data_IF_663835366360
#
_entry.id   IF_663835366360
#
_cell.length_a   1.000
_cell.length_b   1.000
_cell.length_c   1.000
_cell.angle_alpha   90.00
_cell.angle_beta   90.00
_cell.angle_gamma   90.00
#
_symmetry.space_group_name_H-M   'P 1'
#
loop_
_entity.id
_entity.type
_entity.pdbx_description
1 polymer ?
#
# COMPACT_ATOMS: atom_id res chain seq x y z
N UNK A 1 8.99 14.45 7.93
CA UNK A 1 7.94 14.32 7.18
C UNK A 1 7.41 15.59 6.98
N UNK A 2 7.74 16.57 5.46
CA UNK A 2 7.35 17.68 4.99
C UNK A 2 6.06 18.08 5.71
N UNK A 3 6.07 19.29 6.41
CA UNK A 3 4.96 20.00 7.56
C UNK A 3 4.35 21.17 6.77
N UNK A 4 3.08 20.51 5.63
CA UNK A 4 2.33 21.28 4.88
C UNK A 4 1.43 21.81 6.07
N UNK A 5 0.61 20.69 7.02
CA UNK A 5 -0.17 20.95 7.27
C UNK A 5 0.18 20.52 9.41
N UNK A 6 0.78 21.41 9.89
CA UNK A 6 1.33 20.68 11.21
C UNK A 6 1.01 20.52 12.19
N UNK A 7 -0.42 20.85 11.86
CA UNK A 7 -1.31 20.87 13.33
C UNK A 7 -2.36 19.74 13.16
N UNK A 8 -2.62 18.93 11.71
CA UNK A 8 -3.20 18.20 11.34
C UNK A 8 -2.30 16.85 10.89
N UNK A 9 -1.83 15.68 11.31
CA UNK A 9 -1.17 15.04 11.05
C UNK A 9 -1.58 14.14 10.15
N UNK A 10 -3.23 13.34 9.73
CA UNK A 10 -3.88 12.98 8.87
C UNK A 10 -3.95 13.72 7.76
N UNK A 11 -3.80 15.20 7.49
CA UNK A 11 -3.80 16.22 6.33
C UNK A 11 -2.34 16.16 5.81
N UNK A 12 -1.65 16.28 6.70
CA UNK A 12 -0.25 16.25 6.38
C UNK A 12 0.24 14.75 6.14
N UNK A 13 -0.38 13.76 6.70
CA UNK A 13 0.44 12.32 6.10
C UNK A 13 -0.49 12.49 4.73
N UNK A 14 -1.42 12.94 4.03
CA UNK A 14 -2.02 12.72 2.79
C UNK A 14 -1.42 12.99 2.22
N UNK A 15 -0.59 14.68 2.14
CA UNK A 15 0.31 15.18 1.18
C UNK A 15 1.57 14.65 0.93
N UNK A 16 2.37 13.80 1.98
CA UNK A 16 3.28 13.61 1.90
C UNK A 16 2.97 11.99 0.83
N UNK A 17 2.01 11.86 1.09
CA UNK A 17 1.45 10.33 0.46
C UNK A 17 1.38 10.43 -1.08
N UNK A 18 0.77 11.72 -1.26
CA UNK A 18 0.09 12.41 -2.49
C UNK A 18 1.98 12.81 -3.15
N UNK A 19 3.11 13.38 -2.17
CA UNK A 19 3.90 13.49 -3.26
C UNK A 19 4.91 12.39 -3.37
N UNK A 20 4.89 11.42 -2.67
CA UNK A 20 5.25 10.06 -2.96
C UNK A 20 4.75 9.44 -4.18
N UNK A 21 3.69 9.40 -3.90
CA UNK A 21 2.39 8.91 -5.62
C UNK A 21 3.01 9.85 -6.61
N UNK A 22 3.44 11.11 -6.74
CA UNK A 22 4.09 11.89 -8.09
C UNK A 22 3.71 13.22 -7.72
N UNK A 23 2.55 13.63 -6.57
CA UNK A 23 2.03 14.72 -7.24
C UNK A 23 3.20 15.95 -7.04
N UNK A 24 2.79 16.87 -7.09
CA UNK A 24 3.54 18.28 -7.75
C UNK A 24 3.36 18.95 -6.76
N UNK A 25 4.74 19.71 -6.70
CA UNK A 25 4.68 21.10 -5.24
C UNK A 25 3.77 22.31 -5.63
N UNK A 26 3.56 22.97 -6.80
CA UNK A 26 3.09 23.87 -7.36
C UNK A 26 1.37 23.25 -7.23
N UNK A 27 0.69 21.84 -7.50
CA UNK A 27 -0.36 21.83 -7.28
C UNK A 27 -0.60 21.07 -5.99
N UNK A 28 0.36 20.81 -5.37
CA UNK A 28 -0.24 20.62 -3.84
C UNK A 28 -0.70 22.61 -3.05
N UNK A 29 0.70 23.30 -3.46
CA UNK A 29 0.09 24.77 -3.10
C UNK A 29 -1.09 25.35 -3.58
N UNK A 30 -1.30 24.99 -4.85
CA UNK A 30 -2.85 25.44 -5.32
C UNK A 30 -4.06 24.73 -4.46
N UNK A 31 -4.06 23.59 -4.12
CA UNK A 31 -5.29 22.54 -3.32
C UNK A 31 -4.99 22.69 -1.97
N UNK A 32 -3.79 23.23 -1.43
CA UNK A 32 -3.75 23.10 0.13
C UNK A 32 -3.72 24.21 0.84
N UNK A 33 -3.36 25.56 0.03
CA UNK A 33 -3.56 26.84 0.22
C UNK A 33 -4.99 27.27 0.75
N UNK A 34 -5.90 26.80 0.33
CA UNK A 34 -7.57 27.72 0.31
C UNK A 34 -7.46 26.24 1.78
N UNK A 35 -6.96 25.60 2.39
CA UNK A 35 -7.13 24.23 3.39
C UNK A 35 -6.72 24.93 5.04
N UNK A 36 -5.55 25.96 5.02
CA UNK A 36 -4.98 25.91 6.26
C UNK A 36 -6.01 26.46 7.38
N UNK A 37 -6.65 27.12 7.14
CA UNK A 37 -7.55 27.58 8.41
C UNK A 37 -8.84 25.94 8.55
N UNK A 38 -8.68 25.15 7.60
CA UNK A 38 -10.09 24.38 7.74
C UNK A 38 -9.09 22.71 8.71
N UNK A 39 -7.98 22.60 8.10
CA UNK A 39 -6.99 21.97 8.90
C UNK A 39 -7.29 22.37 10.59
N UNK A 40 -7.28 23.44 10.91
CA UNK A 40 -6.99 23.65 12.56
C UNK A 40 -8.24 22.71 13.13
N UNK A 41 -9.51 22.39 12.45
CA UNK A 41 -10.41 21.42 13.05
C UNK A 41 -10.23 20.12 13.46
N UNK A 42 -10.88 19.09 14.14
CA UNK A 42 -10.54 18.16 14.28
C UNK A 42 -10.78 17.34 13.06
N UNK A 43 -10.04 15.94 12.73
CA UNK A 43 -9.97 15.94 12.09
C UNK A 43 -11.13 15.04 10.74
N UNK A 44 -12.31 15.13 11.86
CA UNK A 44 -13.18 14.75 10.48
C UNK A 44 -14.05 15.83 10.01
N UNK A 45 -13.78 17.07 10.71
CA UNK A 45 -14.51 18.43 9.67
C UNK A 45 -13.54 18.74 9.15
N UNK A 46 -13.96 19.36 8.00
CA UNK A 46 -13.79 20.02 7.09
C UNK A 46 -12.84 18.77 5.96
N UNK A 47 -13.35 17.53 6.07
CA UNK A 47 -12.85 16.86 5.15
C UNK A 47 -13.47 16.88 3.67
N UNK A 48 -15.05 17.47 3.53
CA UNK A 48 -15.63 17.93 2.43
C UNK A 48 -15.05 19.21 1.79
N UNK A 49 -14.29 20.03 2.65
CA UNK A 49 -13.71 21.33 1.62
C UNK A 49 -12.39 20.46 1.43
N UNK A 50 -11.41 19.61 1.90
CA UNK A 50 -10.31 19.15 0.99
C UNK A 50 -10.38 18.12 -0.31
N UNK A 51 -12.01 17.27 -0.29
CA UNK A 51 -12.51 16.97 -1.22
C UNK A 51 -12.84 17.84 -2.31
N UNK A 52 -13.21 18.47 -2.14
CA UNK A 52 -13.72 19.62 -3.15
C UNK A 52 -12.45 20.56 -3.82
N UNK A 53 -11.07 20.93 -3.25
CA UNK A 53 -10.07 20.96 -3.54
C UNK A 53 -9.41 20.24 -4.41
N UNK A 54 -9.00 18.87 -4.04
CA UNK A 54 -8.04 18.08 -4.62
C UNK A 54 -9.11 17.55 -5.80
N UNK A 55 -10.43 17.25 -5.87
CA UNK A 55 -11.16 16.54 -7.03
C UNK A 55 -10.91 17.54 -7.57
N UNK A 56 -10.99 18.83 -7.50
CA UNK A 56 -11.32 19.82 -9.01
C UNK A 56 -9.47 20.14 -9.25
N UNK A 57 -8.78 19.62 -8.70
CA UNK A 57 -7.14 19.75 -9.27
C UNK A 57 -7.53 18.67 -10.11
N UNK A 58 -7.50 17.30 -9.93
CA UNK A 58 -7.88 16.12 -10.27
C UNK A 58 -8.56 16.24 -11.90
N UNK A 59 -9.48 17.33 -11.33
CA UNK A 59 -10.69 17.24 -13.00
C UNK A 59 -9.92 18.13 -13.60
N UNK A 60 -9.37 19.44 -13.38
CA UNK A 60 -8.14 20.16 -14.47
C UNK A 60 -7.03 19.26 -15.20
N UNK A 61 -6.50 18.31 -14.25
CA UNK A 61 -5.57 17.69 -14.79
C UNK A 61 -6.43 16.42 -15.77
N UNK A 62 -7.42 16.19 -15.99
CA UNK A 62 -8.20 15.41 -16.55
C UNK A 62 -8.51 16.29 -17.95
N UNK A 63 -8.97 17.41 -17.92
CA UNK A 63 -9.57 18.37 -19.23
C UNK A 63 -8.38 18.85 -19.82
N UNK A 64 -7.09 19.20 -19.32
CA UNK A 64 -5.53 19.26 -19.79
C UNK A 64 -5.01 17.79 -20.52
N UNK A 65 -5.51 16.88 -20.43
CA UNK A 65 -4.98 15.41 -20.31
C UNK A 65 -5.79 15.10 -21.87
N UNK A 66 -6.85 15.52 -21.66
CA UNK A 66 -7.91 15.26 -22.93
C UNK A 66 -7.50 16.14 -24.07
N UNK A 67 -7.29 17.99 -23.69
CA UNK A 67 -6.48 18.51 -24.92
C UNK A 67 -4.92 17.72 -25.29
N UNK A 68 -4.35 17.32 -24.35
CA UNK A 68 -3.13 16.84 -25.24
C UNK A 68 -3.41 15.54 -25.59
N UNK A 69 -4.46 14.83 -25.41
CA UNK A 69 -5.12 13.35 -26.18
C UNK A 69 -5.57 13.94 -28.12
N UNK A 70 -6.46 14.93 -27.69
CA UNK A 70 -6.86 15.75 -29.02
C UNK A 70 -5.70 15.98 -29.44
N UNK A 71 -4.70 16.50 -29.45
CA UNK A 71 -3.41 16.81 -29.99
C UNK A 71 -2.43 16.15 -29.99
N UNK A 72 -3.05 14.12 -30.13
CA UNK A 72 -1.60 13.04 -30.28
C UNK A 72 -0.63 13.21 -28.70
N UNK A 73 -0.66 13.97 -28.35
CA UNK A 73 0.33 13.82 -27.33
C UNK A 73 0.18 13.05 -25.82
N UNK A 74 0.24 11.42 -26.14
CA UNK A 74 -0.46 10.69 -25.84
C UNK A 74 0.32 10.42 -24.38
N UNK A 75 1.66 10.58 -24.67
CA UNK A 75 2.04 10.43 -22.97
C UNK A 75 1.90 11.11 -21.98
N UNK A 76 2.28 12.71 -22.41
CA UNK A 76 1.69 14.01 -21.44
C UNK A 76 0.25 13.62 -20.83
N UNK A 77 -0.29 13.64 -21.93
CA UNK A 77 -1.81 12.95 -21.10
C UNK A 77 -2.13 11.66 -20.13
N UNK A 78 -1.13 10.95 -20.56
CA UNK A 78 -1.21 9.78 -19.67
C UNK A 78 -0.42 9.88 -18.12
N UNK A 79 0.35 10.82 -18.34
CA UNK A 79 0.82 11.55 -16.76
C UNK A 79 0.35 12.57 -16.19
N UNK A 80 -0.55 13.16 -16.75
CA UNK A 80 -1.94 14.00 -16.22
C UNK A 80 -2.78 13.40 -16.16
N UNK A 81 -3.43 11.92 -16.40
CA UNK A 81 -3.95 10.87 -16.14
C UNK A 81 -3.45 10.53 -14.93
N UNK A 82 -2.61 10.04 -14.61
CA UNK A 82 -1.69 9.28 -13.54
C UNK A 82 -2.09 10.06 -12.24
N UNK A 83 -1.46 11.51 -12.63
CA UNK A 83 -1.39 12.56 -11.35
C UNK A 83 -3.21 12.78 -10.93
N UNK A 84 -3.69 12.40 -11.60
CA UNK A 84 -5.27 13.18 -11.37
C UNK A 84 -5.72 11.52 -10.57
N UNK A 85 -5.56 10.94 -10.84
CA UNK A 85 -5.60 9.29 -10.18
C UNK A 85 -5.70 9.41 -8.69
N UNK A 86 -3.94 10.16 -8.34
CA UNK A 86 -3.49 10.39 -7.19
C UNK A 86 -4.44 11.14 -6.45
N UNK A 87 -4.70 11.95 -6.76
CA UNK A 87 -5.81 13.20 -6.21
C UNK A 87 -7.19 12.82 -6.19
N UNK A 88 -7.53 12.10 -6.86
CA UNK A 88 -8.71 11.52 -6.86
C UNK A 88 -8.57 10.31 -5.24
N UNK A 89 -7.99 9.50 -5.45
CA UNK A 89 -7.74 8.39 -4.49
C UNK A 89 -7.38 9.19 -3.19
N UNK A 90 -6.46 10.04 -3.02
CA UNK A 90 -6.22 11.08 -1.68
C UNK A 90 -7.13 11.71 -1.35
N UNK A 91 -7.94 12.29 -1.98
CA UNK A 91 -9.28 12.86 -1.33
C UNK A 91 -10.18 11.62 -1.20
N UNK A 92 -10.56 10.48 -1.98
CA UNK A 92 -11.77 9.72 -2.13
C UNK A 92 -11.07 8.81 -0.03
N UNK A 93 -9.85 8.50 0.17
CA UNK A 93 -9.61 7.96 1.42
C UNK A 93 -9.95 9.04 2.90
N UNK A 94 -10.08 10.11 2.16
CA UNK A 94 -10.07 10.77 3.64
C UNK A 94 -11.83 10.79 4.14
N UNK A 95 -12.63 10.22 3.27
CA UNK A 95 -14.08 10.78 3.10
C UNK A 95 -14.70 9.79 4.22
N UNK A 96 -15.52 9.73 4.92
CA UNK A 96 -16.21 8.43 5.70
C UNK A 96 -17.15 7.57 5.14
N UNK A 97 -17.06 6.48 5.59
CA UNK A 97 -17.98 5.67 4.71
C UNK A 97 -19.29 5.72 4.74
N UNK A 98 -19.45 5.42 3.69
CA UNK A 98 -21.23 5.65 3.25
C UNK A 98 -21.35 7.18 2.47
N UNK A 99 -19.85 8.37 2.66
CA UNK A 99 -20.17 9.15 2.45
C UNK A 99 -20.37 9.84 1.33
N UNK A 100 -21.59 10.59 0.65
CA UNK A 100 -22.47 10.55 -0.70
C UNK A 100 -21.21 11.11 -1.67
N UNK A 101 -21.29 9.92 -2.95
CA UNK A 101 -19.93 10.60 -3.91
C UNK A 101 -18.40 9.62 -4.12
N UNK A 102 -18.37 9.09 -2.70
CA UNK A 102 -16.96 8.73 -2.08
C UNK A 102 -16.56 7.41 -3.05
N UNK A 103 -17.49 6.54 -3.33
CA UNK A 103 -17.58 5.41 -4.73
C UNK A 103 -17.16 6.08 -5.63
N UNK A 104 -18.14 6.84 -6.30
CA UNK A 104 -17.65 8.14 -7.69
C UNK A 104 -16.61 7.89 -7.91
N UNK A 105 -15.40 8.90 -6.71
CA UNK A 105 -14.46 9.12 -6.57
C UNK A 105 -13.43 8.26 -7.08
N UNK A 106 -13.76 6.94 -5.95
CA UNK A 106 -13.12 5.97 -6.05
C UNK A 106 -12.96 5.25 -7.38
N UNK A 107 -14.19 5.20 -8.48
CA UNK A 107 -14.35 4.67 -9.54
C UNK A 107 -14.05 5.40 -10.69
N UNK A 108 -14.26 6.48 -10.38
CA UNK A 108 -13.48 7.75 -11.21
C UNK A 108 -11.84 7.65 -11.30
N UNK A 109 -10.92 7.21 -10.33
CA UNK A 109 -9.67 7.02 -10.03
C UNK A 109 -9.29 5.72 -10.69
N UNK A 110 -10.11 4.95 -10.24
CA UNK A 110 -9.69 3.45 -11.51
C UNK A 110 -9.71 4.13 -12.79
N UNK A 111 -10.72 4.33 -13.48
CA UNK A 111 -10.47 4.69 -14.76
C UNK A 111 -9.39 5.32 -15.38
N UNK A 112 -9.26 6.79 -14.41
CA UNK A 112 -8.48 7.58 -14.65
C UNK A 112 -6.68 6.99 -15.07
N UNK A 113 -7.04 5.90 -13.96
CA UNK A 113 -5.78 5.26 -13.58
C UNK A 113 -5.40 4.22 -14.77
N UNK A 114 -6.70 3.32 -15.38
CA UNK A 114 -6.21 2.49 -16.09
C UNK A 114 -5.99 3.65 -17.57
N UNK A 115 -6.57 4.99 -17.56
CA UNK A 115 -6.71 5.00 -19.07
C UNK A 115 -4.73 6.04 -18.99
N UNK A 116 -4.12 6.53 -17.85
CA UNK A 116 -2.63 6.79 -17.67
C UNK A 116 -1.66 5.86 -18.14
N UNK A 117 -2.00 4.44 -17.21
CA UNK A 117 -1.35 3.27 -18.02
C UNK A 117 -1.08 3.15 -19.11
N UNK A 118 -2.50 3.08 -19.86
CA UNK A 118 -2.21 2.86 -21.34
C UNK A 118 -1.60 3.49 -22.09
N UNK A 119 -1.76 5.12 -22.21
CA UNK A 119 -1.30 6.00 -22.70
C UNK A 119 0.08 6.44 -22.56
N UNK A 120 0.78 6.18 -21.13
CA UNK A 120 1.83 6.20 -21.05
C UNK A 120 3.01 5.15 -21.62
N UNK A 121 1.91 4.12 -21.62
CA UNK A 121 2.48 2.68 -22.43
C UNK A 121 3.34 2.25 -21.11
N UNK A 122 2.66 2.15 -19.94
CA UNK A 122 3.59 1.58 -18.40
C UNK A 122 3.76 -0.48 -19.29
N UNK A 123 4.26 -0.87 -18.27
CA UNK A 123 4.73 -2.39 -17.73
C UNK A 123 4.08 -2.42 -16.98
N UNK A 124 2.54 -2.66 -16.82
CA UNK A 124 1.76 -2.34 -15.48
C UNK A 124 0.51 -3.30 -16.70
N UNK A 125 -0.07 -4.57 -16.22
CA UNK A 125 -1.52 -5.07 -16.76
C UNK A 125 -2.34 -5.26 -15.37
N UNK A 126 -3.55 -4.83 -15.86
CA UNK A 126 -4.89 -5.32 -14.48
C UNK A 126 -5.13 -6.69 -15.05
N UNK A 127 -5.13 -7.49 -13.63
CA UNK A 127 -6.04 -9.24 -13.79
C UNK A 127 -6.57 -9.10 -12.88
N UNK A 128 -7.19 -10.27 -12.94
CA UNK A 128 -8.11 -10.52 -11.98
C UNK A 128 -7.73 -12.28 -11.51
N UNK A 129 -7.75 -12.43 -9.90
CA UNK A 129 -7.56 -13.35 -9.01
C UNK A 129 -8.73 -14.20 -9.09
N UNK A 130 -9.79 -15.23 -9.13
CA UNK A 130 -10.60 -15.82 -8.73
C UNK A 130 -10.87 -15.89 -7.32
N UNK A 131 -11.54 -15.69 -6.51
CA UNK A 131 -12.11 -15.46 -4.82
C UNK A 131 -13.58 -15.39 -4.08
N UNK A 132 -13.51 -16.41 -3.80
CA UNK A 132 -15.14 -17.04 -3.22
C UNK A 132 -16.24 -16.63 -4.17
N UNK A 133 -16.37 -16.68 -5.58
CA UNK A 133 -17.34 -15.99 -6.13
C UNK A 133 -17.03 -15.20 -6.57
N UNK A 134 -16.09 -14.13 -6.60
CA UNK A 134 -15.72 -12.98 -6.77
C UNK A 134 -14.33 -12.72 -7.53
N UNK A 135 -14.09 -11.27 -7.33
CA UNK A 135 -12.81 -11.58 -7.73
C UNK A 135 -11.58 -10.94 -6.96
N UNK A 136 -9.97 -11.04 -7.08
CA UNK A 136 -9.28 -9.75 -6.37
C UNK A 136 -8.57 -9.42 -7.66
N UNK A 137 -8.89 -7.86 -7.39
CA UNK A 137 -8.31 -7.23 -8.45
C UNK A 137 -6.78 -6.85 -7.92
N UNK A 138 -5.57 -7.10 -9.40
CA UNK A 138 -4.32 -6.56 -8.92
C UNK A 138 -3.91 -6.24 -10.42
N UNK A 139 -2.72 -5.61 -9.98
CA UNK A 139 -1.43 -4.71 -10.91
C UNK A 139 -0.38 -5.82 -11.13
N UNK A 140 0.00 -6.11 -12.05
CA UNK A 140 1.18 -7.22 -12.63
C UNK A 140 1.99 -6.34 -13.21
N UNK A 141 2.90 -6.09 -12.99
CA UNK A 141 4.30 -5.73 -13.44
C UNK A 141 5.77 -6.37 -13.56
N UNK A 142 5.64 -6.20 -15.18
CA UNK A 142 7.01 -7.53 -15.73
C UNK A 142 8.05 -7.57 -15.03
N UNK A 143 9.06 -7.63 -14.77
CA UNK A 143 10.25 -8.08 -14.66
C UNK A 143 10.89 -7.39 -16.03
N UNK A 144 11.85 -6.08 -15.80
CA UNK A 144 12.80 -5.99 -16.63
C UNK A 144 14.47 -6.03 -16.74
N UNK A 145 15.05 -6.00 -17.51
CA UNK A 145 16.31 -5.92 -17.34
C UNK A 145 16.54 -4.09 -16.98
N UNK A 146 18.24 -3.60 -17.09
CA UNK A 146 18.60 -2.77 -16.81
C UNK A 146 18.38 -1.51 -17.95
N UNK A 147 18.15 -2.17 -19.49
CA UNK A 147 17.31 -1.92 -20.57
C UNK A 147 16.35 -1.68 -20.78
N UNK A 148 15.47 -1.64 -19.73
CA UNK A 148 14.24 -1.64 -19.89
C UNK A 148 13.17 -2.75 -20.55
N UNK A 149 14.23 -3.52 -21.26
CA UNK A 149 13.54 -4.77 -21.77
C UNK A 149 12.63 -5.60 -20.63
N UNK A 150 11.69 -6.52 -21.26
CA UNK A 150 10.84 -7.35 -20.74
C UNK A 150 12.32 -8.36 -20.16
N UNK A 151 12.22 -8.99 -19.41
CA UNK A 151 13.21 -10.17 -18.75
C UNK A 151 12.93 -11.00 -19.54
N UNK A 152 13.59 -11.95 -19.99
CA UNK A 152 13.37 -13.44 -20.68
C UNK A 152 12.97 -14.64 -20.01
N UNK A 153 12.09 -15.35 -20.34
CA UNK A 153 11.65 -16.76 -19.26
C UNK A 153 10.85 -16.14 -17.97
N UNK A 154 11.36 -16.82 -17.37
CA UNK A 154 10.44 -17.36 -16.08
C UNK A 154 10.87 -16.07 -15.16
N UNK A 155 10.57 -15.23 -14.36
CA UNK A 155 11.16 -14.28 -13.11
C UNK A 155 10.68 -14.66 -12.30
N UNK A 156 11.79 -14.29 -10.91
CA UNK A 156 11.25 -14.72 -9.55
C UNK A 156 10.00 -13.19 -9.45
N UNK A 157 9.16 -13.08 -8.66
CA UNK A 157 7.98 -12.56 -8.40
C UNK A 157 7.69 -11.57 -6.47
N UNK A 158 7.64 -10.76 -6.67
CA UNK A 158 7.39 -10.04 -4.99
C UNK A 158 5.53 -9.62 -4.91
N UNK A 159 4.62 -10.49 -4.40
CA UNK A 159 3.10 -10.26 -3.82
C UNK A 159 3.26 -8.72 -3.41
N UNK A 160 2.77 -7.99 -3.37
CA UNK A 160 2.83 -6.88 -2.67
C UNK A 160 1.43 -6.52 -2.40
N UNK A 161 0.96 -6.30 -1.25
CA UNK A 161 -0.18 -6.62 -0.45
C UNK A 161 -0.36 -4.53 0.52
N UNK A 162 -1.30 -4.46 0.55
CA UNK A 162 -2.09 -3.01 1.14
C UNK A 162 -1.81 -3.30 2.55
N UNK A 163 -1.78 -1.95 3.41
CA UNK A 163 -1.99 -1.64 4.86
C UNK A 163 -3.59 -1.84 4.67
N UNK A 164 -4.30 -0.49 6.11
CA UNK A 164 -5.26 -0.18 6.23
C UNK A 164 -6.16 -0.15 5.44
N UNK A 165 -5.65 1.39 4.45
CA UNK A 165 -6.32 2.07 3.57
C UNK A 165 -5.90 2.55 2.19
N UNK A 166 -4.37 1.81 1.86
CA UNK A 166 -3.94 2.07 0.72
C UNK A 166 -4.16 0.89 -0.22
N UNK A 167 -4.60 1.10 -2.00
CA UNK A 167 -5.38 0.66 -2.82
C UNK A 167 -3.96 -0.07 -3.73
N UNK A 168 -3.82 -0.95 -4.16
CA UNK A 168 -3.00 -1.16 -5.62
C UNK A 168 -2.51 0.32 -6.55
N UNK A 169 -3.48 0.73 -6.73
CA UNK A 169 -2.72 2.16 -7.49
C UNK A 169 -1.95 2.76 -6.63
N UNK A 170 -2.04 3.19 -4.93
CA UNK A 170 -1.14 4.01 -4.62
C UNK A 170 0.36 3.32 -4.05
N UNK A 171 0.24 1.60 -4.06
CA UNK A 171 1.53 1.28 -4.43
C UNK A 171 2.18 0.65 -5.57
N UNK A 172 1.34 1.35 -6.32
CA UNK A 172 1.81 1.30 -7.71
C UNK A 172 2.67 2.54 -7.97
N UNK A 173 2.29 3.74 -7.78
CA UNK A 173 2.80 4.96 -7.53
C UNK A 173 3.58 5.47 -6.82
N UNK A 174 3.45 4.85 -5.85
CA UNK A 174 4.78 4.71 -4.89
C UNK A 174 6.33 4.18 -5.25
N UNK A 175 6.01 3.42 -6.19
CA UNK A 175 7.39 3.32 -7.26
C UNK A 175 8.58 1.93 -6.76
N UNK A 176 7.78 1.23 -5.71
CA UNK A 176 8.63 -0.19 -5.40
C UNK A 176 8.57 -1.37 -6.73
N UNK A 177 7.10 -1.56 -7.43
CA UNK A 177 6.86 -2.29 -8.53
C UNK A 177 8.54 -1.93 -9.65
N UNK A 178 8.61 -0.81 -10.17
CA UNK A 178 9.55 -0.03 -11.09
C UNK A 178 10.88 -0.56 -10.51
N UNK A 179 11.42 0.07 -9.06
CA UNK A 179 12.28 -0.36 -8.99
C UNK A 179 12.75 -1.96 -8.67
N UNK A 180 11.77 -3.01 -8.43
CA UNK A 180 11.70 -4.47 -8.43
C UNK A 180 12.13 -4.67 -9.79
N UNK A 181 11.45 -4.10 -10.87
CA UNK A 181 11.18 -4.67 -11.92
C UNK A 181 12.91 -4.61 -12.83
N UNK A 182 13.78 -3.01 -12.22
CA UNK A 182 14.93 -2.99 -13.07
C UNK A 182 15.51 -3.80 -12.51
N UNK A 183 15.41 -4.69 -11.60
CA UNK A 183 15.93 -5.78 -10.70
C UNK A 183 15.60 -7.07 -11.49
N UNK A 184 14.94 -6.92 -12.37
CA UNK A 184 14.30 -8.40 -12.50
C UNK A 184 13.37 -9.34 -12.08
N UNK A 185 12.84 -8.73 -11.31
CA UNK A 185 11.77 -9.35 -10.38
C UNK A 185 10.28 -8.37 -10.78
N UNK A 186 9.26 -9.62 -10.68
CA UNK A 186 8.33 -9.24 -11.56
C UNK A 186 7.06 -8.71 -9.86
N UNK A 187 6.31 -7.41 -10.18
CA UNK A 187 5.54 -7.71 -9.40
C UNK A 187 4.26 -7.73 -9.28
N UNK A 188 3.14 -8.47 -8.46
CA UNK A 188 1.68 -8.29 -8.35
C UNK A 188 1.32 -7.60 -7.14
N UNK A 189 0.85 -6.77 -6.98
CA UNK A 189 -0.06 -5.74 -6.36
C UNK A 189 -1.29 -5.98 -6.41
N UNK A 190 -1.78 -6.92 -4.91
CA UNK A 190 -3.27 -7.04 -4.55
C UNK A 190 -3.77 -6.16 -4.17
N UNK A 191 -5.04 -5.93 -4.44
CA UNK A 191 -6.18 -5.40 -3.89
C UNK A 191 -6.63 -6.75 -2.73
N UNK A 192 -6.11 -7.19 -1.39
CA UNK A 192 -6.94 -8.52 -1.16
C UNK A 192 -7.86 -7.54 0.14
N UNK A 193 -8.90 -9.02 0.17
CA UNK A 193 -9.92 -8.34 0.98
C UNK A 193 -9.56 -7.88 2.39
N UNK A 194 -10.60 -6.49 2.45
CA UNK A 194 -10.60 -5.34 3.26
C UNK A 194 -9.82 -4.34 2.14
N UNK A 195 -9.44 -4.52 1.55
CA UNK A 195 -8.44 -3.13 0.59
C UNK A 195 -8.97 -3.13 -0.81
N UNK A 196 -8.96 -1.92 -1.07
CA UNK A 196 -9.19 -1.61 -3.29
C UNK A 196 -10.59 -1.75 -2.99
N UNK A 197 -9.81 -2.13 -4.04
CA UNK A 197 -11.57 -2.76 -5.13
C UNK A 197 -12.51 -4.01 -4.37
N UNK A 198 -11.51 -4.94 -3.79
CA UNK A 198 -12.29 -6.14 -2.41
C UNK A 198 -12.85 -5.64 -1.93
N UNK A 199 -12.85 -4.48 -0.89
CA UNK A 199 -13.85 -4.02 -0.24
C UNK A 199 -14.81 -3.17 -0.97
N UNK A 200 -14.25 -2.14 -1.66
CA UNK A 200 -15.25 -1.00 -2.40
C UNK A 200 -16.38 -1.56 -3.10
N UNK A 201 -15.93 -2.56 -4.20
CA UNK A 201 -16.71 -3.42 -5.16
C UNK A 201 -17.22 -4.60 -5.35
N UNK A 202 -16.71 -4.99 -4.32
CA UNK A 202 -16.90 -6.42 -3.94
C UNK A 202 -17.26 -6.60 -2.47
N UNK A 203 -17.49 -6.19 -1.59
CA UNK A 203 -17.48 -5.85 -0.19
C UNK A 203 -16.87 -7.30 0.22
N UNK A 204 -16.01 -7.57 0.15
CA UNK A 204 -14.39 -8.40 0.98
C UNK A 204 -14.20 -7.67 2.20
N UNK A 205 -14.20 -8.26 2.94
CA UNK A 205 -14.16 -7.39 4.17
C UNK A 205 -12.78 -8.00 4.75
N UNK A 206 -11.80 -7.64 5.59
CA UNK A 206 -10.50 -8.00 6.09
C UNK A 206 -10.82 -9.45 6.70
N UNK A 207 -9.80 -10.48 7.00
CA UNK A 207 -9.98 -11.87 7.50
C UNK A 207 -8.45 -11.74 8.25
N UNK A 208 -8.45 -12.02 9.36
CA UNK A 208 -6.98 -12.82 10.37
C UNK A 208 -6.15 -13.51 9.74
N UNK A 209 -6.84 -14.87 9.12
CA UNK A 209 -6.39 -15.84 8.63
C UNK A 209 -6.17 -15.63 7.12
N UNK A 210 -5.02 -14.77 6.72
CA UNK A 210 -4.28 -14.06 5.88
C UNK A 210 -4.03 -15.27 4.74
N UNK A 211 -3.63 -16.18 5.35
CA UNK A 211 -3.12 -17.46 4.40
C UNK A 211 -4.47 -17.90 3.34
N UNK A 212 -5.35 -17.89 3.93
CA UNK A 212 -6.64 -18.20 3.29
C UNK A 212 -6.83 -17.45 1.26
N UNK A 213 -6.53 -16.24 1.55
CA UNK A 213 -6.39 -15.56 -0.06
C UNK A 213 -5.10 -15.37 0.03
N UNK A 214 -3.74 -15.51 0.59
CA UNK A 214 -3.02 -15.70 -0.19
C UNK A 214 -2.68 -17.01 -0.50
N UNK A 215 -2.52 -17.96 -0.25
CA UNK A 215 -2.62 -19.15 -1.07
C UNK A 215 -3.42 -19.40 -2.46
N UNK A 216 -4.61 -18.71 -2.43
CA UNK A 216 -5.14 -17.84 -3.82
C UNK A 216 -4.50 -17.28 -4.84
N UNK A 217 -3.83 -16.64 -4.30
CA UNK A 217 -2.51 -15.78 -5.16
C UNK A 217 -1.89 -16.60 -5.89
N UNK A 218 -1.34 -17.26 -4.70
CA UNK A 218 -0.37 -17.71 -5.41
C UNK A 218 -0.95 -19.20 -6.09
N UNK A 219 -1.88 -20.02 -6.12
CA UNK A 219 -2.35 -20.74 -6.83
C UNK A 219 -2.36 -20.20 -8.29
N UNK A 220 -3.15 -18.82 -8.34
CA UNK A 220 -3.30 -18.02 -9.66
C UNK A 220 -2.17 -18.01 -10.36
N UNK A 221 -0.92 -17.58 -9.28
CA UNK A 221 0.68 -16.74 -9.98
C UNK A 221 1.05 -18.03 -10.43
N UNK A 222 1.18 -19.96 -10.09
CA UNK A 222 1.73 -20.93 -10.31
C UNK A 222 0.64 -21.39 -12.33
N UNK A 223 0.06 -20.36 -12.49
CA UNK A 223 -1.01 -20.65 -13.69
C UNK A 223 -0.19 -19.94 -14.64
N UNK A 224 0.91 -18.87 -14.67
CA UNK A 224 1.47 -17.63 -15.23
C UNK A 224 2.59 -18.65 -15.63
N UNK A 225 3.17 -18.55 -17.63
CA UNK A 225 3.90 -19.26 -17.58
C UNK A 225 5.24 -18.16 -17.81
N UNK A 226 4.93 -17.08 -17.10
CA UNK A 226 6.09 -15.82 -17.12
C UNK A 226 6.79 -15.91 -15.45
N UNK A 227 6.22 -16.52 -14.98
CA UNK A 227 6.34 -16.41 -13.50
C UNK A 227 7.29 -17.68 -12.89
N UNK A 228 8.19 -17.67 -12.34
CA UNK A 228 9.01 -19.31 -11.34
C UNK A 228 8.40 -19.34 -10.16
N UNK A 229 7.26 -20.56 -10.17
CA UNK A 229 6.52 -20.43 -9.00
C UNK A 229 7.64 -21.06 -7.62
N UNK A 230 8.92 -21.32 -7.50
CA UNK A 230 9.86 -21.19 -6.56
C UNK A 230 10.07 -20.06 -6.23
N UNK A 231 9.97 -18.87 -6.44
CA UNK A 231 10.79 -17.98 -6.16
C UNK A 231 9.81 -16.44 -6.03
N UNK A 232 8.30 -16.98 -5.56
CA UNK A 232 7.82 -15.83 -5.21
C UNK A 232 7.62 -15.92 -3.66
N UNK A 233 7.95 -14.14 -3.52
CA UNK A 233 8.09 -13.60 -2.39
C UNK A 233 6.77 -12.89 -2.03
N UNK A 234 6.67 -12.57 -1.05
CA UNK A 234 5.33 -11.25 -0.44
C UNK A 234 6.13 -10.20 0.24
N UNK A 235 5.52 -9.00 0.41
CA UNK A 235 6.01 -7.86 0.69
C UNK A 235 4.24 -6.87 1.68
N UNK A 236 4.04 -6.57 2.67
CA UNK A 236 3.24 -6.06 3.29
C UNK A 236 3.88 -4.65 3.70
N UNK A 237 2.89 -3.79 3.71
CA UNK A 237 2.98 -2.29 4.28
C UNK A 237 2.40 -2.04 5.36
N UNK A 238 2.67 -1.86 6.40
CA UNK A 238 1.60 -1.06 7.70
C UNK A 238 0.71 -2.20 7.97
N UNK A 239 -0.55 -2.16 8.01
CA UNK A 239 -1.28 -3.74 8.45
C UNK A 239 -0.84 -4.75 7.82
N UNK A 240 -0.46 -4.41 6.54
CA UNK A 240 0.41 -5.70 5.74
C UNK A 240 1.22 -6.11 6.39
N UNK A 241 1.90 -5.67 7.83
CA UNK A 241 2.99 -5.90 8.18
C UNK A 241 2.65 -7.08 9.08
N UNK A 242 0.99 -7.03 9.24
CA UNK A 242 0.89 -7.91 9.88
C UNK A 242 0.51 -9.22 9.23
N UNK A 243 -0.38 -9.37 8.02
CA UNK A 243 -0.93 -9.79 6.77
C UNK A 243 0.79 -10.59 6.05
N UNK A 244 1.66 -10.18 5.70
CA UNK A 244 2.65 -10.74 5.44
C UNK A 244 3.64 -11.75 6.04
N UNK A 245 3.83 -11.73 7.35
CA UNK A 245 4.41 -12.65 8.30
C UNK A 245 3.02 -13.47 8.63
N UNK A 246 2.29 -13.53 8.71
CA UNK A 246 1.14 -14.36 8.72
C UNK A 246 0.74 -15.58 7.60
N UNK A 247 0.79 -14.74 6.78
CA UNK A 247 0.76 -15.43 5.20
C UNK A 247 1.97 -16.49 4.95
N UNK A 248 3.28 -15.46 4.95
CA UNK A 248 4.19 -16.34 4.60
C UNK A 248 4.58 -17.75 5.78
N UNK A 249 3.88 -17.29 7.04
CA UNK A 249 4.20 -18.70 8.08
C UNK A 249 3.29 -19.61 7.49
N UNK A 250 1.83 -19.52 6.94
CA UNK A 250 0.80 -20.86 7.21
C UNK A 250 1.08 -20.74 5.63
N UNK A 251 1.43 -20.28 4.91
CA UNK A 251 1.52 -20.86 2.78
C UNK A 251 3.02 -20.73 2.79
N UNK A 252 3.15 -22.55 2.66
CA UNK A 252 4.57 -22.79 2.43
C UNK A 252 5.52 -22.54 1.12
N UNK A 253 4.63 -22.12 -0.15
CA UNK A 253 5.30 -21.65 -1.12
C UNK A 253 5.72 -20.30 -1.46
N UNK A 254 5.81 -19.42 -0.18
CA UNK A 254 6.43 -18.57 -0.35
C UNK A 254 8.29 -18.89 -0.07
N UNK A 255 8.73 -17.95 -1.06
CA UNK A 255 10.14 -18.16 -0.83
C UNK A 255 11.27 -16.57 0.16
N UNK A 256 10.28 -16.17 0.35
CA UNK A 256 10.87 -15.35 1.48
C UNK A 256 9.27 -14.11 1.51
N UNK A 257 9.50 -12.97 2.78
CA UNK A 257 8.55 -12.28 3.18
C UNK A 257 9.16 -10.62 3.61
N UNK A 258 8.93 -9.56 3.61
CA UNK A 258 9.21 -8.53 3.97
C UNK A 258 7.76 -7.71 4.35
N UNK A 259 7.85 -7.28 6.22
CA UNK A 259 7.17 -6.23 6.74
C UNK A 259 7.74 -5.05 6.65
N UNK A 260 6.83 -4.08 6.10
CA UNK A 260 7.09 -2.98 5.38
C UNK A 260 6.15 -2.01 7.13
N UNK A 261 7.02 -1.60 8.01
CA UNK A 261 6.10 -1.28 9.43
C UNK A 261 5.59 -2.54 9.82
N UNK A 262 6.46 -3.15 10.57
CA UNK A 262 6.22 -4.17 11.38
C UNK A 262 5.07 -4.01 12.10
N UNK A 263 3.90 -4.93 12.31
CA UNK A 263 2.88 -4.95 12.73
C UNK A 263 2.56 -6.09 14.03
N UNK A 264 2.85 -6.64 14.46
CA UNK A 264 3.05 -7.38 15.26
C UNK A 264 1.83 -8.25 16.10
N UNK A 265 1.44 -6.82 16.69
CA UNK A 265 0.28 -6.74 17.48
C UNK A 265 -0.31 -5.66 17.24
N UNK A 266 -1.27 -5.65 16.44
CA UNK A 266 -2.76 -4.90 16.03
C UNK A 266 -3.49 -4.74 17.28
N UNK A 267 -4.23 -5.40 17.83
CA UNK A 267 -5.07 -5.26 18.93
C UNK A 267 -4.27 -4.59 20.27
N UNK A 268 -2.97 -4.43 20.41
CA UNK A 268 -2.54 -3.69 21.44
C UNK A 268 -2.60 -2.29 20.57
N UNK A 269 -2.12 -2.25 19.37
CA UNK A 269 -2.78 -0.67 18.48
C UNK A 269 -3.89 -0.24 18.92
N UNK A 270 -4.54 -1.26 18.57
CA UNK A 270 -6.30 -0.64 18.69
C UNK A 270 -6.64 0.06 20.14
N UNK A 271 -6.40 -1.36 21.33
CA UNK A 271 -6.33 -0.67 22.58
C UNK A 271 -5.77 0.52 23.04
N UNK A 272 -4.73 0.89 22.33
CA UNK A 272 -3.98 2.33 22.66
C UNK A 272 -4.29 3.55 22.11
N UNK A 273 -5.17 3.17 20.49
CA UNK A 273 -6.00 4.16 20.21
C UNK A 273 -7.40 4.50 20.50
N UNK A 274 -8.03 3.53 21.27
CA UNK A 274 -9.02 3.71 22.46
C UNK A 274 -8.60 4.81 23.68
N UNK A 275 -7.32 4.41 24.30
CA UNK A 275 -6.61 4.82 25.11
C UNK A 275 -6.35 6.33 24.58
N UNK A 276 -6.40 7.01 23.34
CA UNK A 276 -6.05 8.17 23.05
C UNK A 276 -4.36 8.07 22.54
N UNK A 277 -3.93 7.09 22.64
CA UNK A 277 -2.34 6.66 21.90
C UNK A 277 -2.07 6.97 20.63
N UNK A 278 -1.04 7.40 20.26
CA UNK A 278 -0.92 6.92 19.05
C UNK A 278 -1.23 8.07 17.63
N UNK A 279 -1.05 7.91 16.77
CA UNK A 279 -2.13 8.53 15.37
C UNK A 279 -2.68 7.28 14.43
N UNK A 280 -3.76 8.84 13.95
CA UNK A 280 -4.62 7.52 13.06
C UNK A 280 -4.32 7.97 12.17
N UNK A 281 -4.75 6.68 11.18
CA UNK A 281 -3.75 6.82 9.51
C UNK A 281 -5.10 7.74 8.55
N UNK A 282 -6.26 7.55 8.79
CA UNK A 282 -7.39 7.88 8.45
C UNK A 282 -8.15 9.34 9.32
N UNK A 283 -8.90 9.72 8.72
CA UNK A 283 -10.33 10.46 9.88
C UNK A 283 -11.03 9.73 9.71
N UNK A 284 -12.50 9.88 10.65
CA UNK A 284 -13.33 9.11 10.77
C UNK A 284 -13.54 7.37 11.11
N UNK A 285 -11.81 7.35 11.60
CA UNK A 285 -10.68 5.71 11.74
C UNK A 285 -11.78 4.58 12.21
N UNK A 286 -12.58 5.04 13.42
CA UNK A 286 -13.56 4.01 13.89
C UNK A 286 -14.48 3.52 12.92
N UNK A 287 -15.12 4.25 12.02
CA UNK A 287 -16.19 3.99 10.97
C UNK A 287 -15.66 3.09 10.13
N UNK A 288 -14.47 3.82 9.69
CA UNK A 288 -13.26 2.60 8.54
C UNK A 288 -12.67 1.32 8.48
N UNK A 289 -12.40 1.55 10.46
CA UNK A 289 -12.16 0.23 10.36
C UNK A 289 -13.18 -0.95 10.66
N UNK A 290 -13.94 -0.37 11.31
CA UNK A 290 -15.48 -1.45 11.21
C UNK A 290 -15.99 -1.62 10.16
N UNK A 291 -15.61 -0.89 8.81
CA UNK A 291 -16.28 -1.27 7.52
C UNK A 291 -15.39 -2.17 7.01
N UNK A 292 -13.59 -1.89 7.28
CA UNK A 292 -12.69 -2.63 6.84
C UNK A 292 -12.74 -4.14 7.21
N UNK A 293 -13.02 -4.39 8.69
CA UNK A 293 -13.18 -6.03 9.33
C UNK A 293 -14.77 -6.60 8.94
N UNK A 294 -15.72 -5.84 8.67
CA UNK A 294 -17.09 -5.96 8.57
C UNK A 294 -17.65 -5.97 9.64
N UNK A 295 -17.53 -5.63 10.71
CA UNK A 295 -17.50 -5.55 12.27
C UNK A 295 -19.09 -4.32 12.10
N UNK A 296 -20.16 -4.56 13.72
CA UNK A 296 -21.41 -4.00 13.47
C UNK A 296 -21.15 -2.64 14.35
N UNK A 297 -19.95 -2.80 15.45
CA UNK A 297 -20.05 -1.76 16.08
C UNK A 297 -18.46 -1.69 17.04
N UNK A 298 -18.19 -0.92 17.48
CA UNK A 298 -16.93 -1.07 18.11
C UNK A 298 -16.13 -2.23 19.03
N UNK A 299 -17.32 -2.63 19.75
CA UNK A 299 -17.26 -3.79 20.37
C UNK A 299 -17.05 -5.11 19.77
N UNK A 300 -18.30 -5.19 18.67
CA UNK A 300 -17.60 -6.09 17.66
C UNK A 300 -16.79 -6.11 17.11
N UNK A 301 -15.90 -5.30 16.52
CA UNK A 301 -14.26 -4.42 16.51
C UNK A 301 -13.13 -5.13 17.05
N UNK A 302 -13.02 -5.19 18.15
CA UNK A 302 -12.12 -5.25 19.42
C UNK A 302 -12.48 -6.49 19.46
N UNK A 303 -13.37 -7.26 19.93
CA UNK A 303 -13.26 -8.64 19.34
C UNK A 303 -12.89 -9.38 18.16
N UNK A 304 -12.95 -8.73 17.23
CA UNK A 304 -12.36 -9.51 15.68
C UNK A 304 -10.90 -8.86 16.19
N UNK A 305 -10.11 -7.82 16.79
CA UNK A 305 -8.95 -7.85 16.62
C UNK A 305 -8.17 -8.19 17.69
N UNK A 306 -8.91 -9.04 18.68
CA UNK A 306 -8.49 -9.80 19.65
C UNK A 306 -7.38 -11.15 19.11
N UNK A 307 -7.93 -11.25 17.69
CA UNK A 307 -7.35 -12.57 16.85
C UNK A 307 -5.98 -12.08 15.78
N UNK A 308 -5.89 -10.89 15.82
CA UNK A 308 -4.90 -10.08 14.98
C UNK A 308 -3.84 -10.20 15.20
N UNK A 309 -2.70 -10.62 16.04
CA UNK A 309 -1.41 -10.45 16.26
C UNK A 309 -1.28 -11.91 15.90
N UNK A 310 0.78 -12.02 15.75
CA UNK A 310 1.55 -13.03 15.02
C UNK A 310 2.14 -13.39 16.67
N UNK A 311 1.92 -13.81 17.53
CA UNK A 311 2.69 -14.73 18.31
C UNK A 311 2.01 -15.79 18.62
N UNK A 312 3.64 -16.84 18.66
CA UNK A 312 2.98 -18.43 18.07
C UNK A 312 2.89 -17.98 16.60
N UNK A 313 2.96 -17.95 15.65
CA UNK A 313 2.71 -17.33 14.46
C UNK A 313 4.14 -17.18 13.81
N UNK A 314 4.79 -15.93 13.72
CA UNK A 314 6.45 -15.63 13.38
C UNK A 314 7.35 -16.85 13.64
N UNK A 315 7.79 -17.95 14.44
CA UNK A 315 8.66 -18.95 14.74
C UNK A 315 8.03 -19.94 13.41
N UNK A 316 6.89 -20.14 12.98
CA UNK A 316 6.44 -20.78 12.10
C UNK A 316 7.22 -20.46 10.39
N UNK A 317 7.50 -18.90 10.33
CA UNK A 317 8.41 -18.69 9.30
C UNK A 317 10.02 -19.42 9.15
N UNK A 318 10.12 -20.32 7.88
CA UNK A 318 11.37 -20.69 7.86
C UNK A 318 12.08 -20.74 6.45
N UNK A 319 11.72 -19.33 5.98
CA UNK A 319 12.17 -18.82 4.76
C UNK A 319 12.76 -17.55 4.84
N UNK A 320 13.70 -16.88 4.33
CA UNK A 320 14.01 -15.98 4.41
C UNK A 320 13.12 -14.26 4.80
N UNK A 321 13.63 -13.46 5.89
CA UNK A 321 12.68 -12.60 6.39
C UNK A 321 13.21 -11.16 7.01
N UNK A 322 12.35 -9.76 5.75
CA UNK A 322 12.94 -8.74 6.06
C UNK A 322 11.89 -8.22 7.18
N UNK A 323 12.06 -7.39 8.35
CA UNK A 323 11.60 -6.60 8.88
C UNK A 323 12.15 -5.00 8.73
N UNK A 324 11.49 -3.85 8.29
CA UNK A 324 11.92 -2.63 8.26
C UNK A 324 11.49 -2.08 9.24
N UNK A 325 11.17 -0.98 10.00
CA UNK A 325 10.47 0.07 10.45
C UNK A 325 10.93 1.38 10.36
N UNK A 326 10.15 2.23 11.05
CA UNK A 326 10.79 4.00 10.74
C UNK A 326 11.04 4.48 12.39
N UNK A 327 12.41 4.90 12.59
CA UNK A 327 12.53 5.06 14.33
C UNK A 327 11.62 5.76 14.61
N UNK A 328 10.76 6.36 14.41
CA UNK A 328 10.02 7.52 15.10
C UNK A 328 8.53 7.26 14.51
N UNK A 329 8.10 5.98 13.77
CA UNK A 329 6.67 5.58 13.57
C UNK A 329 5.63 5.92 14.86
N UNK A 330 4.69 7.26 14.46
CA UNK A 330 3.67 7.35 15.38
C UNK A 330 2.75 6.54 15.56
N UNK A 331 2.29 5.71 14.11
CA UNK A 331 1.25 4.76 14.50
C UNK A 331 1.38 3.78 15.30
N UNK A 332 2.50 2.78 14.82
CA UNK A 332 2.59 1.42 15.19
C UNK A 332 3.99 1.31 16.00
N UNK A 333 3.97 1.15 17.35
CA UNK A 333 5.22 1.16 18.10
C UNK A 333 6.65 0.48 17.69
N UNK A 334 7.82 1.26 17.64
CA UNK A 334 9.01 0.23 17.48
C UNK A 334 9.33 -0.55 18.09
N UNK A 335 8.58 -1.13 19.28
CA UNK A 335 9.05 -2.50 19.76
C UNK A 335 8.69 -3.80 19.10
N UNK A 336 7.35 -3.52 18.25
CA UNK A 336 6.55 -4.19 17.25
C UNK A 336 7.30 -4.83 16.47
N UNK A 337 8.11 -4.01 15.74
CA UNK A 337 9.49 -4.22 15.10
C UNK A 337 10.55 -5.39 15.51
N UNK A 338 10.66 -5.19 16.32
CA UNK A 338 11.55 -5.69 17.48
C UNK A 338 11.42 -7.18 17.79
N UNK A 339 9.89 -7.12 18.34
CA UNK A 339 9.11 -8.59 18.65
C UNK A 339 9.16 -9.35 17.75
N UNK A 340 8.76 -8.69 16.41
CA UNK A 340 8.63 -9.53 15.27
C UNK A 340 10.39 -10.17 14.82
N UNK A 341 11.57 -9.67 14.74
CA UNK A 341 12.57 -10.14 14.50
C UNK A 341 12.96 -10.91 15.45
N UNK A 342 12.68 -10.95 16.66
CA UNK A 342 13.44 -11.86 17.59
C UNK A 342 12.59 -13.35 17.53
N UNK A 343 11.23 -13.30 17.22
CA UNK A 343 10.60 -14.37 17.09
C UNK A 343 11.02 -14.77 15.77
N UNK A 344 11.64 -14.50 14.94
CA UNK A 344 11.87 -15.01 13.62
C UNK A 344 13.29 -16.07 13.57
N UNK A 345 13.11 -17.06 14.71
CA UNK A 345 13.85 -18.08 15.32
C UNK A 345 14.07 -19.16 14.29
N UNK A 346 13.08 -19.43 13.16
CA UNK A 346 13.30 -20.93 12.29
C UNK A 346 13.50 -19.97 10.92
N UNK A 347 14.08 -18.54 10.72
CA UNK A 347 14.17 -18.15 9.24
C UNK A 347 15.74 -18.14 9.30
N UNK A 348 16.10 -19.20 7.92
CA UNK A 348 17.50 -19.07 8.00
C UNK A 348 18.51 -17.85 7.33
N UNK A 349 17.56 -16.31 7.07
CA UNK A 349 18.36 -15.03 6.61
C UNK A 349 17.09 -14.18 7.27
N UNK A 350 17.31 -14.37 8.81
CA UNK A 350 16.59 -12.82 9.18
C UNK A 350 17.30 -11.65 9.33
N UNK A 351 16.64 -10.48 9.13
CA UNK A 351 17.09 -9.22 8.84
C UNK A 351 16.26 -8.23 9.98
N UNK A 352 16.71 -7.06 10.37
CA UNK A 352 16.06 -6.09 11.15
C UNK A 352 17.29 -4.44 10.62
N UNK A 353 16.07 -3.75 9.97
CA UNK A 353 16.01 -2.41 9.23
C UNK A 353 15.46 -1.64 9.52
N UNK A 354 15.87 -0.56 10.55
CA UNK A 354 15.51 0.24 11.40
C UNK A 354 15.57 1.85 10.72
N UNK A 355 14.68 3.15 9.84
CA UNK A 355 15.40 3.74 8.96
C UNK A 355 15.22 5.05 10.03
N UNK A 356 16.27 5.61 10.08
CA UNK A 356 16.83 6.70 10.78
C UNK A 356 16.65 8.22 10.29
N UNK A 357 17.36 9.41 10.79
CA UNK A 357 17.44 10.61 10.17
C UNK A 357 18.43 10.42 9.21
N UNK A 358 19.87 9.28 9.28
CA UNK A 358 20.74 9.31 8.55
C UNK A 358 19.93 9.14 6.86
N UNK A 359 19.13 8.11 7.44
CA UNK A 359 18.97 7.63 5.44
C UNK A 359 17.14 8.39 5.58
N UNK A 360 16.75 8.84 6.05
CA UNK A 360 15.58 9.44 6.34
C UNK A 360 14.13 8.47 6.21
N UNK A 361 12.60 8.69 5.91
CA UNK A 361 11.68 7.36 6.22
C UNK A 361 11.83 7.20 7.63
N UNK A 362 11.96 7.69 8.44
CA UNK A 362 11.70 7.49 10.00
C UNK A 362 9.98 7.33 10.40
N UNK A 363 9.09 7.81 9.48
CA UNK A 363 7.63 7.85 9.86
C UNK A 363 6.84 6.33 9.75
N UNK A 364 5.65 6.69 9.99
CA UNK A 364 4.86 5.23 9.53
C UNK A 364 5.18 4.62 7.91
N UNK A 365 5.53 3.70 7.77
CA UNK A 365 5.79 3.00 6.77
C UNK A 365 6.71 3.50 5.86
N UNK A 366 7.80 4.75 6.20
CA UNK A 366 8.35 5.16 5.57
C UNK A 366 7.78 6.11 4.57
N UNK A 367 6.99 6.95 4.98
CA UNK A 367 6.10 7.97 3.83
C UNK A 367 6.28 9.19 3.47
N UNK A 368 7.37 9.74 5.02
CA UNK A 368 7.88 10.67 4.80
C UNK A 368 9.22 10.81 4.18
N UNK A 369 9.55 9.51 3.18
CA UNK A 369 10.75 9.68 2.35
C UNK A 369 11.23 8.22 2.07
N UNK A 370 10.03 7.22 1.05
CA UNK A 370 9.83 6.24 1.14
C UNK A 370 11.45 5.58 -0.24
N UNK A 371 11.90 6.04 -0.82
CA UNK A 371 12.97 5.96 -2.00
C UNK A 371 13.47 4.98 -0.76
N UNK A 372 14.32 5.36 -0.35
CA UNK A 372 15.60 4.54 0.41
C UNK A 372 15.19 3.39 1.20
N UNK A 373 13.98 3.42 2.06
CA UNK A 373 13.46 1.86 2.43
C UNK A 373 13.21 1.53 1.17
N UNK A 374 12.05 1.69 0.34
CA UNK A 374 11.71 1.17 -1.22
C UNK A 374 12.91 0.77 -2.00
N UNK A 375 14.07 1.20 -2.04
CA UNK A 375 15.52 0.76 -2.57
C UNK A 375 15.78 -0.54 -1.65
N UNK A 376 15.89 -0.19 -0.61
CA UNK A 376 16.56 -1.21 0.03
C UNK A 376 16.01 -2.82 0.18
N UNK A 377 14.29 -2.41 0.57
CA UNK A 377 13.71 -3.55 0.07
C UNK A 377 13.81 -4.13 -1.15
N UNK A 378 13.87 -3.30 -2.21
CA UNK A 378 14.05 -3.96 -3.70
C UNK A 378 15.29 -4.78 -4.00
N UNK A 379 16.24 -4.41 -3.18
CA UNK A 379 17.88 -4.59 -3.12
C UNK A 379 17.63 -5.90 -2.59
N UNK A 380 17.48 -6.16 -1.41
CA UNK A 380 17.02 -6.99 -0.34
C UNK A 380 16.43 -8.88 -1.07
N UNK A 381 15.37 -7.83 -2.09
CA UNK A 381 14.20 -9.15 -2.36
C UNK A 381 15.17 -9.62 -3.88
N UNK A 382 15.85 -8.74 -4.60
CA UNK A 382 16.47 -9.37 -5.42
C UNK A 382 17.53 -10.00 -5.36
N UNK A 383 18.39 -9.93 -4.26
CA UNK A 383 19.18 -10.79 -4.26
C UNK A 383 18.82 -12.03 -3.17
N UNK A 384 17.74 -11.95 -2.39
CA UNK A 384 17.18 -12.96 -1.38
C UNK A 384 16.55 -14.39 -3.12
N UNK A 385 15.88 -13.65 -3.74
CA UNK A 385 15.27 -14.47 -4.67
C UNK A 385 15.73 -14.67 -5.91
N UNK A 386 17.06 -14.15 -6.07
CA UNK A 386 18.10 -14.69 -7.71
C UNK A 386 18.96 -15.58 -7.00
N UNK A 387 19.12 -15.22 -5.90
CA UNK A 387 20.60 -16.05 -5.28
C UNK A 387 21.97 -15.45 -5.49
N UNK A 388 21.85 -14.29 -5.33
CA UNK A 388 23.25 -13.35 -5.25
C UNK A 388 23.56 -13.22 -3.50
N UNK A 389 24.00 -14.02 -3.19
CA UNK A 389 25.03 -13.31 -2.08
C UNK A 389 25.75 -12.45 -2.91
N UNK A 390 25.74 -11.01 -2.02
CA UNK A 390 26.38 -10.19 -1.70
C UNK A 390 27.82 -10.27 -1.46
#
# INVERSE_FOLDING_TARGET
MFKYFPTNYVWNLSVNLAIEMGARIGEIEEMCAPLQEAAKAPDAAGTQAFRATWAAMADKLCELAQEDEARGRLLSAGEKYGRAAAYYITCERLQAHGAPGRLALYERCLEVFSKGLRLAGDNCERVEIPYEGKVLSALYVRAQGVDGRAAPGRSPLLVQINGLDSTKEMKYRVGLPAWLARRGVSSLIVDQPGTGEALRLHGLTARYDTEHWASRVVDWLETRADVDPKRIGMEGVSLGGYYCPRAVAMEPRFACGVAWGANHDWRDVQKRRLEKEGSFPVPHYWSHVQWVWGAKDIDDFMRIAEDVHLDGVVEKIRVPFLVTHGERDSQIPLKWAHRTYDQLVNSPKRELKIFTDREGGVQHASFDNSINAGQYIADWVAETLQGRTA
#
